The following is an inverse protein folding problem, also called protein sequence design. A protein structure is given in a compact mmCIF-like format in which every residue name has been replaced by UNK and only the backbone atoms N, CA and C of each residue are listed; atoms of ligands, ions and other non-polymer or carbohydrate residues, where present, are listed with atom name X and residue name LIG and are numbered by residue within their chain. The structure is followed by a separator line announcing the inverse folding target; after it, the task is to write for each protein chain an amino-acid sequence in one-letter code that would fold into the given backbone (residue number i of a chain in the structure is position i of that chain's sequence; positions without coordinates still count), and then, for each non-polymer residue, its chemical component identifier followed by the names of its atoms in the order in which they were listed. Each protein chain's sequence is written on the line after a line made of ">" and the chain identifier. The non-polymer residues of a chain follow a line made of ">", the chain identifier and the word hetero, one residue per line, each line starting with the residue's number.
data_IF_596726867076
#
_entry.id   IF_596726867076
#
_cell.length_a   1.000
_cell.length_b   1.000
_cell.length_c   1.000
_cell.angle_alpha   90.00
_cell.angle_beta   90.00
_cell.angle_gamma   90.00
#
_symmetry.space_group_name_H-M   'P 1'
#
loop_
_entity.id
_entity.type
_entity.pdbx_description
1 polymer ?
#
# COMPACT_ATOMS: atom_id res chain seq x y z
N UNK A 1 -7.48 35.42 -2.86
CA UNK A 1 -6.45 34.93 -1.82
C UNK A 1 -6.85 33.32 -1.41
N UNK A 2 -6.50 32.44 -1.84
CA UNK A 2 -6.31 30.77 -1.87
C UNK A 2 -6.09 30.43 -0.74
N UNK A 3 -7.08 29.99 0.63
CA UNK A 3 -6.81 29.42 1.62
C UNK A 3 -5.77 28.51 1.37
N UNK A 4 -5.06 28.41 1.59
CA UNK A 4 -4.00 26.86 1.83
C UNK A 4 -4.39 26.08 2.75
N UNK A 5 -5.67 25.17 2.55
CA UNK A 5 -5.69 24.30 2.95
C UNK A 5 -5.05 23.28 3.50
N UNK A 6 -4.27 23.38 4.51
CA UNK A 6 -3.45 22.04 5.40
C UNK A 6 -3.93 21.13 5.27
N UNK A 7 -3.32 19.77 4.65
CA UNK A 7 -3.94 18.62 4.15
C UNK A 7 -3.68 17.74 6.04
N UNK A 8 -4.74 17.36 6.89
CA UNK A 8 -4.83 16.34 8.10
C UNK A 8 -4.05 15.06 7.67
N UNK A 9 -2.77 14.48 8.92
CA UNK A 9 -2.56 13.37 8.87
C UNK A 9 -3.88 12.57 9.92
N UNK A 10 -4.18 11.42 8.86
CA UNK A 10 -4.98 10.22 9.79
C UNK A 10 -4.71 9.99 11.17
N UNK A 11 -5.55 9.96 12.25
CA UNK A 11 -5.46 9.23 13.51
C UNK A 11 -5.15 7.87 13.57
N UNK A 12 -4.54 7.40 14.53
CA UNK A 12 -4.43 5.60 14.89
C UNK A 12 -6.26 5.17 14.41
N UNK A 13 -6.74 5.72 15.24
CA UNK A 13 -8.43 5.43 15.04
C UNK A 13 -9.03 5.10 13.94
N UNK A 14 -8.42 6.16 12.51
CA UNK A 14 -9.34 6.57 11.70
C UNK A 14 -8.45 5.35 10.48
N UNK A 15 -6.94 4.96 10.95
CA UNK A 15 -6.27 3.79 10.28
C UNK A 15 -7.05 2.28 9.87
N UNK A 16 -8.10 1.57 10.88
CA UNK A 16 -8.62 0.50 10.81
C UNK A 16 -10.34 1.02 9.85
N UNK A 17 -10.55 1.82 10.14
CA UNK A 17 -11.79 2.72 9.26
C UNK A 17 -11.36 2.55 7.92
N UNK A 18 -9.99 3.09 7.57
CA UNK A 18 -9.97 3.35 6.17
C UNK A 18 -9.49 2.17 5.27
N UNK A 19 -9.08 1.01 5.76
CA UNK A 19 -8.62 0.13 6.12
C UNK A 19 -9.84 -1.07 5.94
N UNK A 20 -10.80 -0.82 6.20
CA UNK A 20 -12.39 -1.75 6.23
C UNK A 20 -12.69 -1.02 4.76
N UNK A 21 -12.22 -0.02 4.86
CA UNK A 21 -13.48 0.21 3.53
C UNK A 21 -12.29 0.17 2.03
N UNK A 22 -11.63 -0.08 1.69
CA UNK A 22 -10.59 -0.88 0.64
C UNK A 22 -12.00 -2.27 0.15
N UNK A 23 -12.64 -2.15 -1.11
CA UNK A 23 -13.67 -3.34 -1.67
C UNK A 23 -12.76 -3.85 -3.04
N UNK A 24 -13.83 -5.20 -2.93
CA UNK A 24 -13.59 -5.51 -4.50
C UNK A 24 -12.30 -6.01 -4.71
N UNK A 25 -12.29 -6.28 -6.69
CA UNK A 25 -10.75 -7.29 -6.62
C UNK A 25 -9.81 -7.22 -6.42
N UNK A 26 -9.44 -5.64 -5.71
CA UNK A 26 -7.71 -5.27 -5.85
C UNK A 26 -7.98 -4.64 -4.56
N UNK A 27 -8.48 -5.37 -3.60
CA UNK A 27 -8.95 -4.45 -1.94
C UNK A 27 -7.75 -5.00 -1.42
N UNK A 28 -6.92 -6.14 -1.20
CA UNK A 28 -5.60 -6.78 -0.65
C UNK A 28 -4.37 -5.56 -1.28
N UNK A 29 -4.51 -5.39 -2.62
CA UNK A 29 -3.64 -4.29 -3.20
C UNK A 29 -3.62 -3.12 -2.51
N UNK A 30 -5.19 -2.91 -2.43
CA UNK A 30 -4.97 -1.26 -2.45
C UNK A 30 -4.96 -0.68 -0.72
N UNK A 31 -5.22 -2.07 -0.09
CA UNK A 31 -4.96 -1.92 1.43
C UNK A 31 -3.63 -2.06 1.71
N UNK A 32 -2.64 -2.60 0.93
CA UNK A 32 -1.45 -3.37 1.45
C UNK A 32 -0.60 -2.00 0.60
N UNK A 33 -1.08 -1.67 -0.01
CA UNK A 33 -0.43 -0.16 -0.56
C UNK A 33 -0.50 0.96 0.19
N UNK A 34 -1.44 1.47 1.21
CA UNK A 34 -2.11 2.30 2.30
C UNK A 34 -1.32 2.31 3.06
N UNK A 35 -1.11 0.44 4.18
CA UNK A 35 -0.50 0.51 4.68
C UNK A 35 0.88 0.37 4.85
N UNK A 36 1.55 -0.24 3.85
CA UNK A 36 3.01 -0.80 3.46
C UNK A 36 3.12 1.09 3.46
N UNK A 37 2.59 2.14 2.73
CA UNK A 37 2.96 3.40 2.66
C UNK A 37 3.06 4.07 3.90
N UNK A 38 2.15 3.94 5.06
CA UNK A 38 2.32 4.20 6.72
C UNK A 38 3.10 3.45 7.14
N UNK A 39 3.75 2.68 6.95
CA UNK A 39 4.54 1.85 7.64
C UNK A 39 6.00 1.63 7.27
N UNK A 40 6.14 2.07 5.84
CA UNK A 40 7.97 2.64 5.78
C UNK A 40 7.71 4.14 5.32
N UNK A 41 6.47 5.06 5.62
CA UNK A 41 7.27 6.46 5.48
C UNK A 41 7.74 6.85 4.17
N UNK A 42 7.04 6.49 2.97
CA UNK A 42 7.64 6.57 1.49
C UNK A 42 6.45 8.02 0.50
N UNK A 43 6.76 8.30 0.07
CA UNK A 43 6.17 8.97 -0.69
C UNK A 43 5.37 8.33 -1.72
N UNK A 44 4.10 8.55 -2.31
CA UNK A 44 3.68 7.17 -3.20
C UNK A 44 4.07 7.48 -4.52
N UNK A 45 5.29 8.34 -4.58
CA UNK A 45 6.13 8.28 -6.57
C UNK A 45 6.94 7.42 -5.71
N UNK A 46 7.77 6.96 -4.80
CA UNK A 46 8.20 5.88 -4.17
C UNK A 46 7.59 5.01 -3.93
N UNK A 47 6.72 4.69 -3.38
CA UNK A 47 5.77 3.15 -3.18
C UNK A 47 5.36 2.91 -4.37
N UNK A 48 4.73 3.63 -5.38
CA UNK A 48 4.34 3.14 -6.66
C UNK A 48 5.49 2.83 -7.88
N UNK A 49 6.59 2.97 -7.42
CA UNK A 49 7.70 2.34 -8.02
C UNK A 49 8.34 0.91 -7.80
N UNK A 50 7.75 0.46 -6.86
CA UNK A 50 8.75 -0.26 -6.43
C UNK A 50 7.91 -1.82 -6.78
N UNK A 51 9.11 -2.42 -7.10
CA UNK A 51 9.16 -4.03 -7.39
C UNK A 51 8.87 -4.61 -6.41
N UNK A 52 8.47 -6.14 -7.09
CA UNK A 52 8.42 -7.56 -6.01
C UNK A 52 9.74 -7.66 -5.81
N UNK A 53 10.84 -7.73 -6.40
CA UNK A 53 12.38 -7.41 -6.63
C UNK A 53 12.90 -6.57 -5.26
N UNK A 54 12.38 -5.28 -5.18
CA UNK A 54 12.81 -4.76 -4.62
C UNK A 54 12.23 -4.87 -2.83
N UNK A 55 11.22 -5.64 -2.68
CA UNK A 55 10.85 -5.97 -1.30
C UNK A 55 10.86 -7.57 -0.85
N UNK A 56 10.67 -7.97 -2.02
CA UNK A 56 10.59 -9.93 -2.09
C UNK A 56 11.98 -10.80 -2.64
N UNK A 57 12.76 -11.34 -1.61
CA UNK A 57 13.87 -12.04 -2.00
C UNK A 57 13.82 -13.04 -1.51
N UNK A 58 14.62 -14.31 -2.43
CA UNK A 58 14.85 -15.53 -1.60
C UNK A 58 13.87 -16.27 -0.84
N UNK A 59 12.58 -15.92 -0.98
CA UNK A 59 11.24 -16.87 -0.76
C UNK A 59 11.16 -15.72 0.71
N UNK A 60 11.34 -14.72 0.81
CA UNK A 60 11.40 -14.15 2.24
C UNK A 60 10.77 -12.17 2.02
N UNK A 61 10.08 -11.52 3.09
CA UNK A 61 10.56 -10.20 2.47
C UNK A 61 11.74 -9.72 3.12
N UNK A 62 11.91 -8.94 2.26
CA UNK A 62 13.70 -7.98 2.32
C UNK A 62 13.66 -7.15 3.82
N UNK A 63 14.83 -7.16 4.62
CA UNK A 63 14.75 -6.48 5.96
C UNK A 63 14.90 -4.86 5.54
N UNK A 64 15.19 -4.53 4.41
CA UNK A 64 15.89 -3.23 4.16
C UNK A 64 15.21 -2.97 2.41
N UNK A 65 14.54 -1.70 2.29
CA UNK A 65 14.38 -1.36 1.07
C UNK A 65 14.76 -0.11 0.78
N UNK A 66 15.26 -0.58 -0.60
CA UNK A 66 15.83 0.45 -1.43
C UNK A 66 15.20 1.37 -2.11
N UNK A 67 15.00 2.77 -1.97
CA UNK A 67 14.30 4.16 -2.91
C UNK A 67 14.88 4.53 -3.50
N UNK A 68 14.64 4.65 -4.85
CA UNK A 68 15.41 6.07 -4.87
C UNK A 68 14.14 6.81 -6.11
N UNK A 69 14.84 8.13 -5.45
CA UNK A 69 14.04 9.32 -5.95
C UNK A 69 14.20 9.87 -7.50
N UNK A 70 13.06 10.50 -8.01
CA UNK A 70 13.44 10.94 -9.50
C UNK A 70 15.00 11.77 -9.99
N UNK A 71 15.82 12.33 -9.16
CA UNK A 71 16.72 12.78 -9.34
C UNK A 71 17.90 11.51 -8.80
N UNK A 72 17.78 10.50 -8.95
CA UNK A 72 18.56 9.09 -8.81
C UNK A 72 19.68 8.82 -7.08
N UNK A 73 19.33 9.77 -6.64
CA UNK A 73 19.55 9.86 -5.07
C UNK A 73 18.41 8.34 -4.46
N UNK A 74 19.57 7.51 -4.00
CA UNK A 74 18.98 6.34 -2.93
C UNK A 74 18.80 6.69 -1.77
N UNK A 75 17.83 6.20 -1.00
CA UNK A 75 17.89 5.87 0.97
C UNK A 75 17.57 4.55 0.80
N UNK A 76 18.33 4.19 2.34
CA UNK A 76 17.64 2.67 2.79
C UNK A 76 16.50 3.00 3.33
N UNK A 77 15.75 2.28 3.83
CA UNK A 77 14.78 2.12 4.85
C UNK A 77 14.33 0.63 5.54
N UNK A 78 14.22 0.77 6.54
CA UNK A 78 14.10 -1.11 7.43
C UNK A 78 13.12 -1.34 7.34
N UNK A 79 12.23 -2.63 6.76
CA UNK A 79 11.19 -2.67 6.91
C UNK A 79 10.87 -3.75 8.02
N UNK A 80 10.03 -3.40 9.51
CA UNK A 80 9.93 -3.93 10.34
C UNK A 80 8.41 -5.40 10.20
N UNK A 81 8.22 -6.16 11.24
CA UNK A 81 7.72 -6.81 11.64
C UNK A 81 6.26 -6.67 10.50
N UNK A 82 5.97 -5.64 11.31
CA UNK A 82 4.27 -5.67 10.05
C UNK A 82 4.28 -4.96 9.19
N UNK A 83 5.48 -4.58 8.27
CA UNK A 83 5.79 -4.13 7.13
C UNK A 83 5.99 -5.58 6.11
N UNK A 84 6.82 -6.69 7.29
CA UNK A 84 7.09 -7.72 6.68
C UNK A 84 5.65 -8.37 5.83
N UNK A 85 4.91 -8.44 7.22
CA UNK A 85 3.77 -9.13 7.36
C UNK A 85 2.71 -8.57 6.25
N UNK A 86 2.44 -7.43 5.67
CA UNK A 86 1.84 -6.45 4.40
C UNK A 86 2.47 -7.16 3.35
N UNK A 87 4.21 -7.37 3.25
CA UNK A 87 4.79 -7.54 2.02
C UNK A 87 4.16 -9.36 1.86
N UNK A 88 4.29 -10.02 2.43
CA UNK A 88 4.02 -11.07 2.29
C UNK A 88 2.40 -11.33 1.94
N UNK A 89 1.47 -10.62 2.68
CA UNK A 89 -0.09 -10.68 2.11
C UNK A 89 0.15 -10.22 0.27
N UNK A 90 0.57 -9.52 0.08
CA UNK A 90 0.70 -8.64 -1.51
C UNK A 90 1.85 -9.75 -2.41
N UNK A 91 2.16 -10.59 -1.72
CA UNK A 91 3.23 -11.37 -2.54
C UNK A 91 2.04 -12.56 -2.72
N UNK A 92 1.36 -12.72 -1.59
CA UNK A 92 0.09 -13.78 -1.79
C UNK A 92 -1.00 -13.29 -2.53
N UNK A 93 -1.08 -12.34 -2.68
CA UNK A 93 -2.43 -11.74 -3.81
C UNK A 93 -1.92 -11.92 -4.62
N UNK A 94 -0.47 -11.32 -5.36
CA UNK A 94 0.36 -12.10 -6.74
C UNK A 94 0.04 -13.19 -7.40
N UNK A 95 0.31 -14.48 -6.41
CA UNK A 95 0.58 -15.66 -6.78
C UNK A 95 -0.85 -15.47 -6.96
N UNK A 96 -1.78 -15.41 -6.21
CA UNK A 96 -3.18 -15.96 -6.57
C UNK A 96 -3.52 -14.92 -7.86
N UNK A 97 -3.34 -13.57 -8.16
CA UNK A 97 -3.64 -12.99 -9.50
C UNK A 97 -3.18 -13.41 -10.53
N UNK A 98 -1.75 -13.89 -10.45
CA UNK A 98 -0.80 -13.83 -12.02
C UNK A 98 -0.98 -14.86 -11.77
N UNK A 99 -0.36 -16.02 -10.62
CA UNK A 99 0.24 -17.52 -11.00
C UNK A 99 1.66 -17.44 -10.43
N UNK A 100 2.64 -17.14 -11.08
CA UNK A 100 3.78 -17.03 -10.95
C UNK A 100 4.40 -15.10 -11.04
N UNK A 101 4.77 -15.16 -9.83
CA UNK A 101 5.30 -13.58 -9.32
C UNK A 101 6.63 -13.18 -9.72
N UNK A 102 6.73 -12.51 -11.06
CA UNK A 102 8.53 -12.07 -11.18
C UNK A 102 8.90 -11.00 -10.28
N UNK A 103 10.17 -11.11 -10.32
CA UNK A 103 10.63 -9.84 -9.42
C UNK A 103 10.67 -8.55 -10.31
N UNK A 104 10.90 -7.99 -11.58
CA UNK A 104 10.35 -7.12 -11.82
C UNK A 104 8.80 -6.73 -12.37
N UNK A 105 8.39 -7.46 -11.45
CA UNK A 105 6.36 -7.27 -11.25
C UNK A 105 6.63 -5.78 -10.75
N UNK A 106 5.25 -4.83 -10.89
CA UNK A 106 5.22 -3.80 -10.13
C UNK A 106 4.60 -4.05 -9.12
N UNK A 107 4.78 -3.84 -7.82
CA UNK A 107 3.75 -4.33 -6.08
C UNK A 107 2.99 -3.72 -6.51
N UNK A 108 2.32 -2.35 -7.04
CA UNK A 108 1.15 -2.44 -7.05
C UNK A 108 0.94 -2.01 -8.54
N UNK A 109 0.39 -2.77 -9.63
CA UNK A 109 -0.07 -3.01 -10.84
C UNK A 109 -1.17 -2.64 -10.99
N UNK A 110 -1.24 -1.65 -12.07
CA UNK A 110 -2.43 -0.87 -12.86
C UNK A 110 -3.45 -2.09 -12.90
N UNK A 111 -4.81 -1.91 -13.26
CA UNK A 111 -5.94 -2.30 -13.72
C UNK A 111 -5.79 -2.40 -15.58
N UNK A 112 -5.19 -1.44 -16.00
CA UNK A 112 -5.27 -0.93 -17.57
C UNK A 112 -3.99 -1.59 -17.91
N UNK A 113 -3.80 -1.23 -19.22
CA UNK A 113 -2.99 -2.34 -20.57
C UNK A 113 -1.71 -2.22 -19.57
N UNK A 114 -0.95 -3.34 -19.81
CA UNK A 114 0.43 -3.81 -19.12
C UNK A 114 0.43 -4.86 -18.32
N UNK A 115 -0.72 -5.32 -16.96
CA UNK A 115 -0.57 -6.42 -16.40
C UNK A 115 0.48 -6.04 -15.31
N UNK A 116 0.66 -6.92 -14.60
CA UNK A 116 1.53 -7.26 -13.60
C UNK A 116 2.99 -6.35 -13.60
N UNK A 117 2.99 -5.91 -14.51
CA UNK A 117 4.38 -4.91 -15.25
C UNK A 117 3.87 -3.64 -15.16
N UNK A 118 2.88 -3.29 -15.27
CA UNK A 118 2.23 -1.80 -15.49
C UNK A 118 2.09 -1.28 -13.65
N UNK A 119 3.40 -0.43 -13.66
CA UNK A 119 2.63 0.48 -11.65
C UNK A 119 1.09 1.24 -12.71
N UNK A 120 0.74 1.17 -11.15
CA UNK A 120 -0.26 2.78 -10.91
C UNK A 120 0.06 3.82 -11.44
N UNK A 121 -0.40 4.80 -12.01
CA UNK A 121 0.09 6.26 -11.24
C UNK A 121 -0.41 7.29 -10.58
N UNK A 122 -0.10 8.30 -10.13
CA UNK A 122 0.25 8.80 -8.96
C UNK A 122 -1.63 9.51 -8.73
N UNK A 123 -2.29 9.85 -9.81
CA UNK A 123 -3.37 10.11 -10.04
C UNK A 123 -4.59 9.00 -9.28
N UNK A 124 -4.46 7.76 -10.04
CA UNK A 124 -5.43 6.39 -9.74
C UNK A 124 -5.01 6.17 -8.09
N UNK A 125 -3.32 6.27 -7.80
CA UNK A 125 -3.36 6.20 -6.26
C UNK A 125 -4.20 7.16 -5.26
N UNK A 126 -4.09 8.62 -5.46
CA UNK A 126 -5.21 9.66 -5.31
C UNK A 126 -6.48 9.52 -4.87
N UNK A 127 -7.07 9.10 -6.51
CA UNK A 127 -8.39 8.44 -6.64
C UNK A 127 -8.97 7.07 -5.69
N UNK A 128 -8.06 6.24 -5.83
CA UNK A 128 -8.18 4.64 -4.49
C UNK A 128 -8.21 5.52 -3.07
N UNK A 129 -7.25 6.44 -2.97
CA UNK A 129 -6.95 6.33 -1.39
C UNK A 129 -8.63 7.91 -0.92
N UNK A 130 -8.93 8.45 -1.87
CA UNK A 130 -9.97 9.71 -2.19
C UNK A 130 -11.37 8.85 -1.94
N UNK A 131 -11.51 7.56 -2.50
CA UNK A 131 -12.59 6.50 -2.68
C UNK A 131 -13.08 6.02 -0.96
N UNK A 132 -11.54 5.42 -0.67
CA UNK A 132 -11.39 4.75 0.55
C UNK A 132 -11.79 5.91 1.89
N UNK A 133 -11.21 6.82 1.82
CA UNK A 133 -11.51 7.81 2.81
C UNK A 133 -12.77 8.54 2.53
N UNK A 134 -13.63 8.42 0.87
CA UNK A 134 -15.01 9.32 1.60
C UNK A 134 -15.67 7.88 2.12
N UNK A 135 -15.38 6.88 2.12
CA UNK A 135 -16.40 5.33 1.83
C UNK A 135 -15.87 5.16 3.53
N UNK A 136 -14.87 5.66 4.23
CA UNK A 136 -14.63 5.57 5.47
C UNK A 136 -15.43 7.05 6.24
N UNK A 137 -16.37 7.77 5.48
CA UNK A 137 -17.22 9.03 6.20
C UNK A 137 -15.81 10.05 6.40
N UNK A 138 -14.60 10.20 6.23
CA UNK A 138 -13.60 11.23 5.96
C UNK A 138 -13.70 12.13 5.58
N UNK A 139 -14.07 13.35 5.52
CA UNK A 139 -14.48 14.10 5.29
C UNK A 139 -13.14 15.46 5.55
N UNK A 140 -12.40 15.80 4.17
CA UNK A 140 -11.20 17.08 4.29
C UNK A 140 -10.14 16.78 3.67
N UNK A 141 -9.52 17.42 3.13
CA UNK A 141 -8.16 17.29 2.84
C UNK A 141 -7.09 16.72 4.07
N UNK A 142 -7.45 15.04 3.97
CA UNK A 142 -6.43 14.21 4.12
C UNK A 142 -5.06 14.09 3.30
N UNK A 143 -3.96 13.70 4.27
CA UNK A 143 -2.39 13.04 3.44
C UNK A 143 -2.44 12.12 3.97
N UNK A 144 -1.73 10.75 3.41
CA UNK A 144 -1.06 9.49 4.64
C UNK A 144 0.19 10.00 4.99
N UNK A 145 0.16 10.74 5.58
CA UNK A 145 1.59 11.54 6.23
C UNK A 145 1.30 11.45 7.78
N UNK A 146 0.96 9.89 7.85
CA UNK A 146 0.82 9.73 9.23
C UNK A 146 1.70 9.87 10.51
N UNK A 147 2.36 10.07 11.45
CA UNK A 147 3.71 9.73 12.56
C UNK A 147 3.18 8.78 13.24
N UNK A 148 3.99 7.99 12.87
CA UNK A 148 4.00 6.32 13.56
C UNK A 148 3.99 6.96 15.09
N UNK A 149 3.10 5.74 15.84
CA UNK A 149 3.17 4.82 16.04
C UNK A 149 1.87 3.54 16.16
N UNK A 150 2.48 3.11 14.95
CA UNK A 150 1.40 1.51 15.10
C UNK A 150 1.74 0.50 15.89
N UNK A 151 1.70 0.68 16.83
CA UNK A 151 2.33 -1.18 17.68
C UNK A 151 0.98 -1.51 17.23
N UNK A 152 1.09 -2.53 16.53
CA UNK A 152 0.22 -3.67 16.86
C UNK A 152 -1.03 -3.55 17.13
N UNK A 153 -2.47 -3.82 16.04
CA UNK A 153 -3.75 -4.29 16.04
C UNK A 153 -4.23 -3.47 14.73
N UNK A 154 -3.69 -4.05 13.60
CA UNK A 154 -4.69 -4.07 12.36
C UNK A 154 -5.17 -5.66 11.96
N UNK A 155 -5.34 -6.44 12.34
CA UNK A 155 -5.54 -7.86 11.68
C UNK A 155 -6.61 -7.66 10.80
N UNK A 156 -7.18 -7.10 9.51
CA UNK A 156 -7.60 -7.02 8.76
C UNK A 156 -8.18 -8.30 7.70
N UNK A 157 -8.94 -8.72 9.11
CA UNK A 157 -10.07 -10.06 9.07
C UNK A 157 -10.61 -9.42 7.42
N UNK A 158 -10.30 -10.25 6.38
CA UNK A 158 -11.03 -9.90 4.71
C UNK A 158 -11.71 -10.60 4.84
N UNK A 159 -13.25 -10.27 4.32
CA UNK A 159 -14.95 -10.81 4.12
C UNK A 159 -14.11 -12.29 3.37
N UNK A 160 -14.17 -13.19 3.92
CA UNK A 160 -13.82 -14.48 3.36
C UNK A 160 -14.26 -15.44 4.26
N UNK A 161 -14.99 -15.99 4.67
CA UNK A 161 -15.66 -16.55 5.34
C UNK A 161 -15.96 -17.91 4.41
N UNK A 162 -15.15 -18.85 4.15
CA UNK A 162 -15.45 -20.39 3.54
C UNK A 162 -16.08 -21.12 4.64
N UNK A 163 -17.75 -20.85 4.77
CA UNK A 163 -18.48 -21.78 4.82
C UNK A 163 -18.66 -23.17 4.13
N UNK A 164 -17.63 -24.10 4.28
CA UNK A 164 -18.28 -25.65 3.74
C UNK A 164 -17.28 -26.42 4.51
N UNK A 165 -18.46 -26.75 5.01
CA UNK A 165 -18.50 -28.40 5.62
C UNK A 165 -17.34 -29.65 5.85
#
# INVERSE_FOLDING_TARGET
>A
MRMSVRARALTEDEIPVVLGAFEGTYAVRNCGMFLLGILIGVRVSELIALTVGDVYQNGQPVPHVRLINKKGTSRTISVDTDAREVIEELIAWHRSKFGRVHPDSSLFPSQKRGGEMASLNREAVAKIFKTAFNAAGLVGNLTTETKRNLSAHTRVETAGDPLYV
#
